data_IF_413952458285
#
_entry.id   IF_413952458285
#
_cell.length_a   1.000
_cell.length_b   1.000
_cell.length_c   1.000
_cell.angle_alpha   90.00
_cell.angle_beta   90.00
_cell.angle_gamma   90.00
#
_symmetry.space_group_name_H-M   'P 1'
#
loop_
_entity.id
_entity.type
_entity.pdbx_description
1 polymer ?
#
# COMPACT_ATOMS: atom_id res chain seq x y z
N UNK A 1 -10.49 -13.00 1.70
CA UNK A 1 -8.88 -13.89 0.70
C UNK A 1 -9.45 -15.16 0.72
N UNK A 2 -10.43 -15.61 1.54
CA UNK A 2 -9.97 -17.26 1.03
C UNK A 2 -10.85 -17.77 -0.63
N UNK A 3 -11.55 -16.58 -1.47
CA UNK A 3 -11.73 -17.18 -2.51
C UNK A 3 -10.46 -16.71 -3.57
N UNK A 4 -9.48 -15.27 -2.69
CA UNK A 4 -8.31 -15.17 -3.54
C UNK A 4 -7.61 -16.54 -3.72
N UNK A 5 -7.43 -16.91 -2.21
CA UNK A 5 -5.90 -18.10 -1.71
C UNK A 5 -6.84 -19.08 -2.79
N UNK A 6 -7.80 -19.62 -3.22
CA UNK A 6 -8.45 -20.56 -3.63
C UNK A 6 -8.57 -20.41 -5.36
N UNK A 7 -8.55 -19.46 -5.06
CA UNK A 7 -8.24 -19.20 -7.05
C UNK A 7 -9.54 -19.44 -7.49
N UNK A 8 -10.81 -19.52 -6.96
CA UNK A 8 -12.37 -19.39 -7.05
C UNK A 8 -12.49 -17.93 -8.09
N UNK A 9 -11.83 -17.05 -7.90
CA UNK A 9 -11.91 -15.52 -8.76
C UNK A 9 -10.87 -15.89 -9.56
N UNK A 10 -10.96 -16.26 -11.19
CA UNK A 10 -9.52 -16.39 -11.65
C UNK A 10 -9.49 -14.85 -12.65
N UNK A 11 -10.84 -13.91 -12.60
CA UNK A 11 -10.61 -12.65 -13.77
C UNK A 11 -10.16 -11.51 -12.31
N UNK A 12 -9.25 -11.02 -12.73
CA UNK A 12 -8.77 -9.38 -12.13
C UNK A 12 -10.11 -8.63 -11.40
N UNK A 13 -11.12 -8.56 -12.66
CA UNK A 13 -12.10 -7.95 -12.90
C UNK A 13 -13.12 -8.19 -11.26
N UNK A 14 -12.91 -9.25 -11.45
CA UNK A 14 -14.23 -10.04 -10.36
C UNK A 14 -13.10 -9.76 -9.17
N UNK A 15 -12.21 -10.08 -8.41
CA UNK A 15 -11.55 -9.34 -7.54
C UNK A 15 -11.58 -8.02 -7.25
N UNK A 16 -11.45 -7.19 -7.82
CA UNK A 16 -11.31 -5.86 -8.41
C UNK A 16 -13.46 -5.00 -7.91
N UNK A 17 -13.94 -6.38 -8.52
CA UNK A 17 -15.23 -5.41 -8.05
C UNK A 17 -16.29 -5.92 -6.55
N UNK A 18 -15.09 -7.19 -5.92
CA UNK A 18 -15.43 -7.40 -4.49
C UNK A 18 -14.56 -6.56 -3.83
N UNK A 19 -13.88 -6.25 -4.06
CA UNK A 19 -12.71 -4.96 -3.37
C UNK A 19 -13.63 -3.69 -3.23
N UNK A 20 -14.18 -3.48 -4.38
CA UNK A 20 -14.76 -2.16 -4.65
C UNK A 20 -16.69 -2.24 -3.65
N UNK A 21 -17.33 -3.38 -3.84
CA UNK A 21 -18.16 -3.74 -2.81
C UNK A 21 -17.88 -3.61 -1.42
N UNK A 22 -16.70 -4.18 -1.15
CA UNK A 22 -16.12 -3.83 0.54
C UNK A 22 -16.09 -2.25 0.69
N UNK A 23 -15.66 -1.23 0.09
CA UNK A 23 -14.94 -0.02 0.14
C UNK A 23 -16.05 0.97 -0.05
N UNK A 24 -17.36 0.73 -0.15
CA UNK A 24 -18.36 0.97 -0.62
C UNK A 24 -19.81 1.29 0.34
N UNK A 25 -19.27 -0.48 1.15
CA UNK A 25 -20.38 -0.28 2.42
C UNK A 25 -19.73 0.44 3.54
N UNK A 26 -20.73 0.45 3.92
CA UNK A 26 -21.08 2.20 4.80
C UNK A 26 -21.20 1.62 6.57
N UNK A 27 -21.23 0.39 6.40
CA UNK A 27 -21.65 -0.24 7.37
C UNK A 27 -20.02 -0.82 8.07
N UNK A 28 -18.80 -0.94 7.47
CA UNK A 28 -17.42 -1.23 7.69
C UNK A 28 -16.73 0.19 8.60
N UNK A 29 -16.12 -0.41 9.41
CA UNK A 29 -15.53 0.58 10.86
C UNK A 29 -13.88 1.58 9.33
N UNK A 30 -13.69 2.66 9.67
CA UNK A 30 -13.00 3.16 8.71
C UNK A 30 -11.87 2.77 8.39
N UNK A 31 -11.05 1.88 9.76
CA UNK A 31 -9.60 0.94 9.46
C UNK A 31 -9.64 0.01 8.51
N UNK A 32 -11.55 -0.78 8.73
CA UNK A 32 -11.14 -2.30 8.04
C UNK A 32 -11.23 -1.66 6.66
N UNK A 33 -12.29 -0.65 6.45
CA UNK A 33 -12.01 0.39 4.56
C UNK A 33 -10.63 0.63 4.36
N UNK A 34 -10.08 1.31 5.06
CA UNK A 34 -8.47 1.30 4.67
C UNK A 34 -7.92 0.32 4.65
N UNK A 35 -7.96 -0.72 5.11
CA UNK A 35 -7.23 -2.41 4.97
C UNK A 35 -7.52 -2.90 3.65
N UNK A 36 -9.04 -2.80 3.17
CA UNK A 36 -9.32 -3.31 2.35
C UNK A 36 -9.32 -2.22 0.99
N UNK A 37 -8.95 -1.09 1.24
CA UNK A 37 -8.03 -0.08 0.04
C UNK A 37 -6.59 -0.68 0.17
N UNK A 38 -5.88 -0.66 0.45
CA UNK A 38 -4.29 -1.22 0.75
C UNK A 38 -4.51 -2.07 0.16
N UNK A 39 -5.61 -3.39 0.75
CA UNK A 39 -4.98 -4.51 -0.36
C UNK A 39 -5.61 -4.49 -1.52
N UNK A 40 -6.44 -3.72 -2.12
CA UNK A 40 -6.77 -3.32 -3.56
C UNK A 40 -5.51 -3.27 -4.29
N UNK A 41 -4.81 -1.85 -3.41
CA UNK A 41 -3.57 -1.26 -4.07
C UNK A 41 -2.60 -2.02 -4.48
N UNK A 42 -2.39 -3.10 -3.30
CA UNK A 42 -1.61 -4.08 -3.44
C UNK A 42 -1.65 -5.28 -4.44
N UNK A 43 -3.08 -5.79 -4.43
CA UNK A 43 -3.39 -6.71 -5.34
C UNK A 43 -3.32 -6.03 -6.92
N UNK A 44 -3.38 -5.01 -7.73
CA UNK A 44 -3.38 -3.97 -8.54
C UNK A 44 -1.81 -3.41 -8.95
N UNK A 45 -0.88 -3.82 -7.77
CA UNK A 45 0.29 -2.78 -8.11
C UNK A 45 1.20 -3.04 -9.70
N UNK A 46 0.78 -4.29 -9.67
CA UNK A 46 1.67 -4.33 -10.85
C UNK A 46 1.13 -4.00 -11.62
N UNK A 47 0.08 -4.10 -11.99
CA UNK A 47 -1.02 -3.35 -13.48
C UNK A 47 -1.05 -2.08 -13.70
N UNK A 48 -0.97 -1.00 -12.37
CA UNK A 48 -1.21 0.63 -12.39
C UNK A 48 -0.43 1.52 -12.79
N UNK A 49 -0.22 2.56 -13.21
CA UNK A 49 0.57 3.09 -12.73
C UNK A 49 0.95 4.06 -11.27
N UNK A 50 1.75 5.09 -11.18
CA UNK A 50 1.84 5.43 -10.41
C UNK A 50 1.12 6.66 -9.83
N UNK A 51 0.15 7.53 -9.93
CA UNK A 51 -0.85 8.03 -10.57
C UNK A 51 -1.51 7.37 -9.94
N UNK A 52 -2.47 5.97 -10.60
CA UNK A 52 -3.56 5.58 -10.03
C UNK A 52 -3.13 4.86 -8.33
N UNK A 53 -1.35 4.61 -8.27
CA UNK A 53 -1.56 3.89 -6.92
C UNK A 53 -1.41 4.73 -5.97
N UNK A 54 -1.11 6.26 -5.75
CA UNK A 54 -1.18 7.51 -4.83
C UNK A 54 -2.51 7.50 -4.93
N UNK A 55 -3.34 7.92 -6.09
CA UNK A 55 -4.52 8.14 -6.16
C UNK A 55 -5.55 7.53 -4.27
N UNK A 56 -5.11 5.89 -5.56
CA UNK A 56 -6.31 5.02 -4.34
C UNK A 56 -5.82 4.96 -2.89
N UNK A 57 -4.43 5.45 -2.71
CA UNK A 57 -3.96 5.17 -1.14
C UNK A 57 -3.99 6.51 -0.71
N UNK A 58 -3.98 7.50 -0.92
CA UNK A 58 -4.60 9.03 -0.68
C UNK A 58 -5.22 9.25 0.64
N UNK A 59 -6.61 8.24 0.54
CA UNK A 59 -7.31 8.38 1.83
C UNK A 59 -6.04 8.17 3.21
N UNK A 60 -5.56 6.96 2.95
CA UNK A 60 -5.12 6.29 3.99
C UNK A 60 -3.76 7.35 4.57
N UNK A 61 -2.78 7.76 3.30
CA UNK A 61 -1.60 8.33 3.71
C UNK A 61 -1.77 9.61 4.16
N UNK A 62 -3.06 10.28 4.09
CA UNK A 62 -3.65 11.83 4.49
C UNK A 62 -4.05 11.63 5.95
N UNK A 63 -4.83 10.70 6.34
CA UNK A 63 -4.91 10.14 7.61
C UNK A 63 -4.10 9.38 8.55
N UNK A 64 -4.60 9.74 9.84
CA UNK A 64 -4.31 8.73 10.85
C UNK A 64 -4.25 7.44 10.95
N UNK A 65 -4.39 7.26 9.72
CA UNK A 65 -4.68 5.55 9.67
C UNK A 65 -3.60 4.06 10.12
N UNK A 66 -3.66 3.28 11.05
CA UNK A 66 -3.18 2.23 11.41
C UNK A 66 -1.99 1.98 10.06
N UNK A 67 -2.72 2.16 8.77
CA UNK A 67 -2.04 1.36 7.41
C UNK A 67 -1.15 2.50 6.33
N UNK A 68 -1.49 3.80 7.50
CA UNK A 68 -0.33 4.72 6.67
C UNK A 68 1.25 4.46 6.44
N UNK A 69 2.06 3.89 7.19
CA UNK A 69 3.05 2.90 7.40
C UNK A 69 3.42 2.10 6.11
N UNK A 70 2.21 1.09 6.10
CA UNK A 70 2.17 0.34 4.95
C UNK A 70 1.91 0.71 3.87
N UNK A 71 0.85 1.62 3.60
CA UNK A 71 0.26 2.35 2.08
C UNK A 71 1.89 3.27 2.15
N UNK A 72 2.83 3.95 2.94
CA UNK A 72 4.32 4.22 2.24
C UNK A 72 4.60 3.29 1.53
N UNK A 73 4.87 2.28 2.31
CA UNK A 73 5.93 1.51 2.12
C UNK A 73 5.60 0.91 0.50
N UNK A 74 4.14 0.39 0.32
CA UNK A 74 3.89 0.09 -0.82
C UNK A 74 4.21 1.09 -2.35
N UNK A 75 4.20 2.24 -2.12
CA UNK A 75 4.65 3.01 -2.81
C UNK A 75 6.03 3.20 -2.59
N UNK A 76 7.01 3.35 -1.65
CA UNK A 76 8.55 3.37 -1.79
C UNK A 76 8.74 1.81 -2.72
N UNK A 77 8.34 0.60 -2.32
CA UNK A 77 8.74 -0.53 -3.33
C UNK A 77 8.64 -0.24 -4.99
N UNK A 78 7.36 0.05 -5.05
CA UNK A 78 6.70 0.61 -6.53
C UNK A 78 7.66 1.34 -7.02
N UNK A 79 8.18 2.51 -6.54
CA UNK A 79 9.05 2.94 -7.03
C UNK A 79 10.39 2.42 -7.63
N UNK A 80 11.11 1.71 -6.50
CA UNK A 80 12.07 1.25 -6.74
C UNK A 80 12.08 0.13 -7.62
N UNK A 81 10.70 -0.76 -7.67
CA UNK A 81 10.70 -1.27 -8.90
C UNK A 81 10.75 -1.23 -10.38
N UNK A 82 10.12 -0.03 -10.53
CA UNK A 82 10.48 1.17 -11.48
C UNK A 82 11.81 1.98 -11.71
N UNK A 83 12.89 1.16 -11.00
CA UNK A 83 13.80 2.15 -11.09
C UNK A 83 14.23 3.53 -10.39
N UNK A 84 12.99 4.05 -10.19
CA UNK A 84 13.12 5.73 -9.90
C UNK A 84 13.70 5.31 -8.39
N UNK A 85 14.58 5.19 -7.63
CA UNK A 85 15.45 5.71 -6.38
C UNK A 85 14.84 6.44 -5.32
N UNK A 86 15.27 8.20 -6.19
CA UNK A 86 15.04 9.03 -5.33
C UNK A 86 13.96 9.35 -4.84
N UNK A 87 12.63 8.58 -5.54
CA UNK A 87 11.27 9.10 -5.06
C UNK A 87 11.42 7.73 -4.28
N UNK A 88 11.57 6.55 -4.31
CA UNK A 88 11.69 5.59 -3.28
C UNK A 88 11.92 5.62 -1.92
N UNK A 89 13.47 6.00 -1.97
CA UNK A 89 13.90 6.64 -1.00
C UNK A 89 13.63 7.97 0.18
N UNK A 90 12.59 8.51 -0.88
CA UNK A 90 12.03 10.08 -0.11
C UNK A 90 10.37 8.71 0.13
N UNK A 91 9.77 8.01 -0.07
CA UNK A 91 9.13 7.48 0.62
C UNK A 91 9.23 6.69 1.88
N UNK A 92 10.32 5.58 1.49
CA UNK A 92 10.99 5.19 2.98
C UNK A 92 11.18 5.92 4.20
N UNK A 93 12.13 7.12 4.05
CA UNK A 93 12.41 8.16 4.80
C UNK A 93 11.11 9.04 5.75
N UNK A 94 10.18 9.36 4.60
CA UNK A 94 8.65 9.43 5.39
C UNK A 94 8.17 8.76 6.48
N UNK A 95 8.05 7.25 6.24
CA UNK A 95 8.03 6.15 7.41
C UNK A 95 9.05 6.42 8.59
N UNK A 96 10.59 6.52 8.33
CA UNK A 96 10.82 7.03 9.58
C UNK A 96 10.48 8.12 10.38
N UNK A 97 10.04 8.85 9.60
CA UNK A 97 9.53 10.49 10.44
C UNK A 97 7.88 10.10 10.93
N UNK A 98 7.25 9.22 10.87
CA UNK A 98 5.97 8.65 11.15
C UNK A 98 6.25 8.70 13.09
N UNK A 99 5.31 9.33 13.92
CA UNK A 99 5.39 8.66 14.90
C UNK A 99 4.42 7.65 14.95
N UNK A 100 3.32 6.84 14.04
CA UNK A 100 3.00 5.79 14.77
C UNK A 100 2.89 4.66 13.79
N UNK A 101 4.49 4.63 13.17
CA UNK A 101 4.78 3.91 11.93
C UNK A 101 4.79 2.36 12.51
N UNK A 102 4.21 1.21 11.69
CA UNK A 102 4.25 -0.11 12.46
C UNK A 102 5.81 -0.58 12.77
N UNK A 103 6.44 -1.10 13.47
CA UNK A 103 7.58 -1.07 14.21
C UNK A 103 7.89 -2.50 12.65
N UNK A 104 7.57 -2.89 12.24
CA UNK A 104 8.53 -3.90 11.36
C UNK A 104 8.49 -3.49 10.12
N UNK A 105 7.45 -2.49 9.92
CA UNK A 105 7.26 -1.75 8.20
C UNK A 105 8.96 -0.56 8.83
N UNK A 106 8.39 0.15 9.95
CA UNK A 106 9.79 1.07 10.06
C UNK A 106 11.34 0.04 10.17
N UNK A 107 11.70 -1.20 10.52
CA UNK A 107 12.75 -1.57 10.65
C UNK A 107 13.18 -2.09 9.20
N UNK A 108 11.81 -2.46 8.38
CA UNK A 108 12.62 -2.67 7.37
C UNK A 108 12.83 -1.60 6.17
N UNK A 109 11.86 0.01 6.62
CA UNK A 109 12.19 0.99 5.77
C UNK A 109 13.66 1.68 5.98
N UNK A 110 14.22 1.24 7.11
CA UNK A 110 15.54 1.40 7.92
C UNK A 110 16.79 0.67 7.00
N UNK A 111 16.62 -0.88 6.83
CA UNK A 111 17.22 -1.64 6.47
C UNK A 111 17.47 -1.44 5.03
N UNK A 112 16.44 -1.00 4.31
CA UNK A 112 16.17 -0.34 2.92
C UNK A 112 17.06 0.74 2.48
N UNK A 113 16.48 1.92 3.44
CA UNK A 113 17.83 2.86 3.39
C UNK A 113 19.13 2.70 3.43
N UNK A 114 19.43 1.70 4.23
CA UNK A 114 20.97 1.21 4.87
C UNK A 114 21.81 0.58 3.75
N UNK A 115 20.83 0.09 3.13
CA UNK A 115 21.39 -0.95 2.23
C UNK A 115 21.17 -1.21 0.57
N UNK A 116 20.11 -0.68 0.05
CA UNK A 116 19.69 -0.52 -1.17
C UNK A 116 19.47 0.26 -1.58
N UNK A 117 19.46 1.50 -1.14
CA UNK A 117 19.14 2.92 -1.13
C UNK A 117 20.43 3.96 -0.71
N UNK A 118 21.58 3.44 0.05
CA UNK A 118 22.55 4.09 0.24
C UNK A 118 23.33 4.45 -0.73
N UNK A 119 23.91 5.75 -0.94
CA UNK A 119 24.91 5.98 -2.01
C UNK A 119 26.35 6.50 -1.03
#
# INVERSE_FOLDING_TARGET
>A
YFLIDNNLIEDNEDINILFDVLIDDTSLKKEVKNLVIYKKALFNSNNIDENELIKMLNPIINSDSIWRSHSLYLIAEFFYSKDEKQKSKEFFSQILELQNSNIDIKLKSQKRLNKDLSE
#
